data_IF_929728663211
#
_entry.id   IF_929728663211
#
_cell.length_a   1.000
_cell.length_b   1.000
_cell.length_c   1.000
_cell.angle_alpha   90.00
_cell.angle_beta   90.00
_cell.angle_gamma   90.00
#
_symmetry.space_group_name_H-M   'P 1'
#
loop_
_entity.id
_entity.type
_entity.pdbx_description
1 polymer ?
#
# COMPACT_ATOMS: atom_id res chain seq x y z
N UNK A 1 27.20 37.19 -38.67
CA UNK A 1 27.38 36.30 -37.85
C UNK A 1 27.82 36.21 -36.55
N UNK A 2 26.86 37.22 -35.76
CA UNK A 2 26.73 37.16 -34.38
C UNK A 2 25.78 36.71 -33.23
N UNK A 3 24.54 36.17 -34.59
CA UNK A 3 23.67 35.62 -34.00
C UNK A 3 23.24 33.90 -33.47
N UNK A 4 24.60 33.67 -33.92
CA UNK A 4 24.27 31.90 -33.58
C UNK A 4 25.07 31.39 -32.35
N UNK A 5 25.91 32.07 -31.70
CA UNK A 5 26.42 32.36 -30.56
C UNK A 5 25.71 31.91 -28.91
N UNK A 6 24.16 32.22 -28.93
CA UNK A 6 23.74 33.00 -27.85
C UNK A 6 22.47 31.55 -27.61
N UNK A 7 22.09 30.68 -28.81
CA UNK A 7 21.27 29.93 -28.75
C UNK A 7 21.84 28.14 -27.92
N UNK A 8 22.96 28.10 -27.63
CA UNK A 8 24.02 26.81 -27.24
C UNK A 8 24.43 27.11 -26.10
N UNK A 9 23.80 28.24 -25.15
CA UNK A 9 24.26 28.62 -23.58
C UNK A 9 22.95 28.23 -22.62
N UNK A 10 22.38 27.76 -23.35
CA UNK A 10 21.01 27.36 -21.95
C UNK A 10 20.34 25.62 -21.86
N UNK A 11 21.31 25.10 -22.34
CA UNK A 11 21.37 23.20 -22.01
C UNK A 11 22.45 22.80 -21.24
N UNK A 12 23.47 23.66 -20.53
CA UNK A 12 24.19 23.05 -19.12
C UNK A 12 24.25 24.22 -18.35
N UNK A 13 23.23 23.55 -17.04
CA UNK A 13 23.39 24.19 -15.50
C UNK A 13 21.85 23.90 -14.62
N UNK A 14 21.80 22.59 -14.90
CA UNK A 14 20.91 22.10 -13.62
C UNK A 14 22.46 21.37 -12.66
N UNK A 15 22.64 21.55 -12.34
CA UNK A 15 23.31 21.01 -11.11
C UNK A 15 22.34 20.85 -9.55
N UNK A 16 22.63 19.23 -9.79
CA UNK A 16 21.45 19.24 -8.59
C UNK A 16 22.22 19.33 -7.46
N UNK A 17 21.71 20.21 -6.76
CA UNK A 17 21.92 20.85 -5.17
C UNK A 17 21.48 19.39 -4.88
N UNK A 18 22.10 18.24 -4.18
CA UNK A 18 21.68 17.59 -3.23
C UNK A 18 21.23 17.80 -2.13
N UNK A 19 19.57 18.00 -1.43
CA UNK A 19 19.26 18.54 -0.41
C UNK A 19 19.55 16.67 0.31
N UNK A 20 20.78 16.98 1.07
CA UNK A 20 21.18 16.10 1.88
C UNK A 20 19.92 15.50 2.86
N UNK A 21 19.75 14.09 2.01
CA UNK A 21 18.97 13.25 3.50
C UNK A 21 20.25 14.21 5.34
N UNK A 22 19.65 13.91 5.98
CA UNK A 22 19.63 13.88 7.15
C UNK A 22 19.74 12.82 7.52
N UNK A 23 21.00 12.07 6.98
CA UNK A 23 21.19 11.11 7.74
C UNK A 23 21.27 10.54 9.09
N UNK A 24 20.40 10.76 10.02
CA UNK A 24 20.10 10.30 11.74
C UNK A 24 21.62 9.71 11.67
N UNK A 25 22.68 10.01 12.35
CA UNK A 25 23.82 9.04 12.67
C UNK A 25 23.27 8.82 13.92
N UNK A 26 22.81 7.24 13.83
CA UNK A 26 22.09 6.59 15.40
C UNK A 26 23.09 6.16 15.03
N UNK A 27 23.89 6.60 16.98
CA UNK A 27 24.38 5.79 17.63
C UNK A 27 24.31 4.08 17.57
N UNK A 28 25.18 3.83 17.30
CA UNK A 28 25.62 2.23 16.70
C UNK A 28 25.39 1.25 18.15
N UNK A 29 24.33 1.36 19.51
CA UNK A 29 24.65 1.07 20.25
C UNK A 29 23.59 0.63 20.99
N UNK A 30 22.34 1.48 20.81
CA UNK A 30 21.12 1.89 22.10
C UNK A 30 20.06 1.16 20.53
N UNK A 31 19.34 -0.23 21.57
CA UNK A 31 17.89 -0.24 20.60
C UNK A 31 17.30 0.32 20.75
N UNK A 32 17.04 0.87 19.47
CA UNK A 32 15.60 1.80 19.34
C UNK A 32 13.99 0.89 19.80
N UNK A 33 13.47 1.95 20.74
CA UNK A 33 12.47 1.67 21.52
C UNK A 33 11.24 2.06 20.61
N UNK A 34 9.97 1.31 19.91
CA UNK A 34 9.54 1.86 19.47
C UNK A 34 7.71 1.46 20.09
N UNK A 35 6.55 2.40 20.17
CA UNK A 35 5.38 2.61 20.13
C UNK A 35 4.50 2.00 18.98
N UNK A 36 3.79 1.68 19.24
CA UNK A 36 2.91 1.49 17.94
C UNK A 36 2.85 2.77 16.88
N UNK A 37 2.77 4.07 17.67
CA UNK A 37 2.24 5.11 16.75
C UNK A 37 3.35 5.69 16.04
N UNK A 38 4.74 5.61 17.05
CA UNK A 38 6.00 6.09 16.73
C UNK A 38 6.78 5.01 15.50
N UNK A 39 6.27 3.50 15.57
CA UNK A 39 6.45 2.79 14.89
C UNK A 39 5.29 2.90 13.12
N UNK A 40 4.49 3.57 13.28
CA UNK A 40 3.78 3.74 12.35
C UNK A 40 4.08 5.32 11.37
N UNK A 41 4.79 6.03 11.95
CA UNK A 41 5.61 7.77 11.78
C UNK A 41 6.78 6.88 10.90
N UNK A 42 7.66 6.36 11.43
CA UNK A 42 8.92 5.39 10.49
C UNK A 42 8.47 5.14 9.63
N UNK A 43 7.74 4.18 9.54
CA UNK A 43 7.16 3.48 7.92
C UNK A 43 6.85 4.48 7.28
N UNK A 44 5.55 5.38 7.88
CA UNK A 44 5.24 6.42 6.91
C UNK A 44 6.51 7.25 6.14
N UNK A 45 7.32 7.59 6.53
CA UNK A 45 8.75 8.31 6.46
C UNK A 45 9.22 7.50 5.66
N UNK A 46 9.33 6.10 5.70
CA UNK A 46 11.11 5.09 5.24
C UNK A 46 10.15 4.10 4.38
N UNK A 47 9.24 3.99 4.45
CA UNK A 47 7.90 2.73 3.41
C UNK A 47 8.49 3.38 2.12
N UNK A 48 8.78 2.21 1.02
CA UNK A 48 9.30 2.85 -0.02
C UNK A 48 8.03 2.18 -0.91
N UNK A 49 7.14 1.72 -0.73
CA UNK A 49 5.67 2.34 -1.20
C UNK A 49 4.80 3.43 -1.02
N UNK A 50 5.25 3.92 0.35
CA UNK A 50 4.61 5.47 0.18
C UNK A 50 5.00 6.34 0.01
N UNK A 51 6.42 6.09 -0.43
CA UNK A 51 7.42 6.83 -0.79
C UNK A 51 6.95 7.01 -2.62
N UNK A 52 6.55 5.89 -3.09
CA UNK A 52 5.86 5.71 -5.07
C UNK A 52 5.06 6.11 -4.93
N UNK A 53 3.86 6.12 -4.09
CA UNK A 53 2.33 6.76 -3.99
C UNK A 53 2.83 8.14 -4.19
N UNK A 54 3.92 8.90 -3.50
CA UNK A 54 3.96 10.28 -3.12
C UNK A 54 4.39 10.64 -4.24
N UNK A 55 5.70 10.36 -4.83
CA UNK A 55 6.01 10.70 -6.07
C UNK A 55 4.95 10.70 -7.22
N UNK A 56 4.47 9.97 -7.31
CA UNK A 56 3.05 9.51 -8.37
C UNK A 56 2.08 10.52 -8.40
N UNK A 57 1.74 10.97 -6.99
CA UNK A 57 1.02 12.09 -6.88
C UNK A 57 1.47 13.89 -7.47
N UNK A 58 2.83 13.83 -6.61
CA UNK A 58 4.04 15.04 -7.81
C UNK A 58 3.86 14.71 -9.17
N UNK A 59 3.70 13.72 -9.50
CA UNK A 59 3.83 13.52 -10.94
C UNK A 59 2.30 13.88 -11.64
N UNK A 60 1.30 13.51 -11.00
CA UNK A 60 0.33 14.04 -11.52
C UNK A 60 -0.02 15.90 -10.90
N UNK A 61 0.67 16.13 -10.10
CA UNK A 61 0.39 17.73 -9.87
C UNK A 61 1.05 18.00 -11.08
N UNK A 62 2.31 17.72 -10.75
CA UNK A 62 2.85 18.37 -12.58
C UNK A 62 2.36 18.63 -14.05
N UNK A 63 1.56 17.16 -14.16
CA UNK A 63 0.72 17.27 -15.56
C UNK A 63 -0.27 17.58 -15.12
N UNK A 64 -0.79 18.07 -14.00
CA UNK A 64 -2.34 19.03 -13.96
C UNK A 64 -1.94 20.59 -14.08
N UNK A 65 -0.21 20.88 -13.27
CA UNK A 65 0.01 22.60 -13.29
C UNK A 65 0.37 22.37 -15.00
N UNK A 66 1.18 21.80 -15.80
CA UNK A 66 1.22 21.95 -17.15
C UNK A 66 0.62 21.59 -18.17
N UNK A 67 -1.08 20.94 -17.92
CA UNK A 67 -1.91 20.60 -18.65
C UNK A 67 -2.23 21.81 -19.91
N UNK A 68 -2.29 23.24 -19.29
CA UNK A 68 -2.63 24.23 -20.38
C UNK A 68 -1.17 24.20 -21.62
N UNK A 69 -0.37 23.73 -21.70
CA UNK A 69 0.49 23.13 -22.83
C UNK A 69 -0.73 22.69 -24.16
N UNK A 70 -1.00 22.19 -23.56
CA UNK A 70 -2.57 21.48 -24.99
C UNK A 70 -2.59 22.58 -25.67
N UNK A 71 -2.81 24.26 -24.87
CA UNK A 71 -3.39 24.91 -25.81
C UNK A 71 -1.89 26.27 -26.60
N UNK A 72 -1.01 25.63 -26.02
CA UNK A 72 0.30 26.22 -26.03
C UNK A 72 0.62 26.06 -27.83
N UNK A 73 1.28 26.77 -28.62
CA UNK A 73 1.87 27.18 -29.95
C UNK A 73 2.47 25.73 -30.11
N UNK A 74 2.49 24.54 -31.43
CA UNK A 74 3.36 24.12 -31.56
C UNK A 74 4.36 24.50 -32.90
N UNK A 75 5.75 25.00 -32.38
CA UNK A 75 6.83 25.18 -33.28
C UNK A 75 7.54 24.33 -33.96
N UNK A 76 7.41 24.46 -35.26
CA UNK A 76 8.92 23.02 -35.90
C UNK A 76 9.09 23.80 -36.43
N UNK A 77 10.74 23.72 -37.01
CA UNK A 77 11.62 23.37 -38.15
C UNK A 77 12.14 22.34 -39.14
N UNK A 78 11.54 22.86 -39.73
CA UNK A 78 11.91 21.68 -40.89
C UNK A 78 13.21 21.43 -41.92
N UNK A 79 14.16 20.44 -41.78
CA UNK A 79 14.79 20.81 -43.40
C UNK A 79 15.17 19.60 -43.88
N UNK A 80 15.15 19.23 -45.19
CA UNK A 80 14.65 18.25 -45.94
C UNK A 80 15.66 18.38 -47.12
N UNK A 81 16.15 17.04 -47.90
CA UNK A 81 16.93 17.22 -49.28
C UNK A 81 16.36 16.08 -49.57
N UNK A 82 15.90 16.17 -51.00
CA UNK A 82 15.16 15.17 -51.65
C UNK A 82 15.91 15.03 -53.23
N UNK A 83 16.13 13.63 -53.99
CA UNK A 83 15.93 13.72 -55.24
C UNK A 83 14.84 12.57 -55.71
N UNK A 84 13.83 13.13 -56.71
CA UNK A 84 13.37 12.38 -57.62
C UNK A 84 13.81 11.47 -58.19
N UNK A 85 13.91 9.99 -58.38
CA UNK A 85 14.65 9.29 -59.00
C UNK A 85 13.86 8.99 -60.66
N UNK A 86 13.87 9.89 -60.91
CA UNK A 86 13.73 9.92 -62.23
C UNK A 86 14.95 10.74 -63.44
N UNK A 87 14.71 10.36 -64.89
CA UNK A 87 15.39 11.01 -65.85
C UNK A 87 15.49 12.76 -65.53
N UNK A 88 16.61 13.49 -65.73
CA UNK A 88 16.81 14.96 -65.45
C UNK A 88 15.89 15.65 -64.40
N UNK A 89 16.12 14.65 -63.19
CA UNK A 89 15.66 15.11 -61.63
C UNK A 89 16.84 15.83 -60.93
N UNK A 90 16.88 17.29 -60.81
CA UNK A 90 17.80 17.54 -59.71
C UNK A 90 17.58 17.38 -58.33
N UNK A 91 18.58 17.53 -57.48
CA UNK A 91 18.64 17.21 -55.56
C UNK A 91 17.66 18.54 -55.49
N UNK A 92 16.88 18.46 -54.59
CA UNK A 92 16.06 19.60 -54.00
C UNK A 92 16.51 19.90 -52.66
N UNK A 93 16.56 20.97 -52.15
CA UNK A 93 16.57 21.21 -50.65
C UNK A 93 15.55 21.94 -50.16
N UNK A 94 15.08 21.72 -49.14
CA UNK A 94 13.57 22.80 -48.14
C UNK A 94 13.92 23.35 -46.99
N UNK A 95 13.88 23.97 -46.43
CA UNK A 95 14.13 24.40 -45.03
C UNK A 95 13.04 25.11 -44.98
N UNK A 96 12.25 25.01 -43.86
CA UNK A 96 10.77 25.49 -43.33
C UNK A 96 10.69 25.86 -41.82
N UNK A 97 9.89 26.54 -41.27
CA UNK A 97 9.18 27.03 -39.95
C UNK A 97 7.86 27.37 -39.78
N UNK A 98 7.26 26.09 -39.10
CA UNK A 98 5.94 26.85 -39.05
C UNK A 98 5.66 26.96 -37.31
N UNK A 99 4.33 28.28 -36.74
CA UNK A 99 3.87 27.61 -36.05
C UNK A 99 2.58 27.17 -36.22
N UNK A 100 1.75 26.59 -35.37
CA UNK A 100 0.73 26.15 -35.40
C UNK A 100 -0.09 26.12 -33.84
N UNK A 101 -1.34 26.87 -33.80
CA UNK A 101 -2.35 26.92 -32.88
C UNK A 101 -3.63 26.38 -32.95
N UNK A 102 -3.87 24.98 -32.16
CA UNK A 102 -5.33 24.56 -32.55
C UNK A 102 -6.06 24.56 -31.19
N UNK A 103 -7.50 25.16 -31.28
CA UNK A 103 -8.41 25.39 -30.14
C UNK A 103 -9.38 24.14 -30.16
N UNK A 104 -9.60 23.55 -29.54
CA UNK A 104 -11.10 22.17 -29.59
C UNK A 104 -11.67 22.45 -28.08
N UNK A 105 -12.57 22.65 -28.01
CA UNK A 105 -13.85 22.82 -26.86
C UNK A 105 -13.43 21.50 -25.88
N UNK A 106 -13.05 20.15 -26.26
CA UNK A 106 -11.86 19.26 -25.96
C UNK A 106 -11.11 19.66 -24.69
N UNK A 107 -10.16 20.62 -25.23
CA UNK A 107 -8.86 20.95 -24.71
C UNK A 107 -9.27 21.16 -22.86
N UNK A 108 -10.85 22.00 -22.50
CA UNK A 108 -11.01 22.33 -21.89
C UNK A 108 -11.26 21.35 -20.67
N UNK A 109 -12.04 20.13 -21.19
CA UNK A 109 -12.07 18.58 -20.75
C UNK A 109 -10.71 18.26 -20.29
N UNK A 110 -9.70 18.06 -21.49
CA UNK A 110 -8.42 17.69 -21.19
C UNK A 110 -7.77 18.73 -19.74
N UNK A 111 -7.55 19.57 -19.62
CA UNK A 111 -7.52 20.51 -18.60
C UNK A 111 -8.24 19.99 -17.00
N UNK A 112 -9.08 19.87 -17.21
CA UNK A 112 -9.77 19.49 -16.28
C UNK A 112 -9.64 17.86 -15.80
N UNK A 113 -9.20 16.92 -17.10
CA UNK A 113 -9.20 15.74 -16.80
C UNK A 113 -7.91 15.83 -15.98
N UNK A 114 -6.46 16.33 -15.96
CA UNK A 114 -5.32 16.39 -15.58
C UNK A 114 -5.75 16.56 -13.89
N UNK A 115 -6.73 17.21 -13.68
CA UNK A 115 -6.90 18.00 -12.38
C UNK A 115 -7.33 16.56 -11.79
N UNK A 116 -8.79 16.05 -12.04
CA UNK A 116 -9.58 15.39 -11.66
C UNK A 116 -8.34 13.65 -11.90
N UNK A 117 -7.51 13.86 -12.02
CA UNK A 117 -6.19 12.36 -12.44
C UNK A 117 -5.51 12.89 -11.12
N UNK A 118 -5.03 14.11 -10.59
CA UNK A 118 -4.15 13.85 -9.46
C UNK A 118 -5.32 14.22 -8.05
N UNK A 119 -6.62 14.42 -8.48
CA UNK A 119 -7.17 14.04 -7.30
C UNK A 119 -7.67 12.80 -6.75
N UNK A 120 -7.77 12.22 -7.72
CA UNK A 120 -8.16 10.49 -7.70
C UNK A 120 -6.30 10.01 -7.24
N UNK A 121 -5.60 10.71 -7.42
CA UNK A 121 -4.18 9.89 -7.13
C UNK A 121 -3.77 9.72 -5.66
N UNK A 122 -4.24 11.27 -4.95
CA UNK A 122 -4.62 11.45 -3.69
C UNK A 122 -5.53 10.85 -2.87
N UNK A 123 -6.42 10.35 -3.67
CA UNK A 123 -7.15 8.82 -2.75
C UNK A 123 -6.55 8.05 -2.80
N UNK A 124 -6.01 7.58 -3.70
CA UNK A 124 -5.04 6.00 -3.79
C UNK A 124 -3.52 6.42 -3.04
N UNK A 125 -3.09 7.58 -3.13
CA UNK A 125 -1.87 7.79 -1.94
C UNK A 125 -2.65 7.99 -0.40
N UNK A 126 -3.94 8.37 -0.02
CA UNK A 126 -3.99 7.92 1.42
C UNK A 126 -4.72 6.51 1.61
N UNK A 127 -5.05 6.33 0.68
CA UNK A 127 -5.60 4.06 1.00
C UNK A 127 -3.83 3.67 0.55
N UNK A 128 -2.99 4.08 -0.04
CA UNK A 128 -1.66 3.47 0.18
C UNK A 128 -1.03 3.34 1.68
N UNK A 129 -1.27 4.95 2.30
CA UNK A 129 -0.62 5.50 3.37
C UNK A 129 -1.38 4.64 4.52
N UNK A 130 -2.99 4.32 4.43
CA UNK A 130 -3.81 3.36 5.26
C UNK A 130 -3.26 1.93 5.43
N UNK A 131 -3.06 1.65 4.28
CA UNK A 131 -2.59 -0.02 4.22
C UNK A 131 -1.56 -0.18 4.82
N UNK A 132 -0.70 0.68 4.84
CA UNK A 132 0.55 0.60 5.16
C UNK A 132 0.62 0.44 7.04
N UNK A 133 -0.50 1.59 7.16
CA UNK A 133 -0.44 2.04 8.96
C UNK A 133 -1.26 0.78 9.24
N UNK A 134 -2.21 0.02 8.58
CA UNK A 134 -2.50 -0.89 9.16
C UNK A 134 -1.63 -2.12 9.17
N UNK A 135 -1.27 -2.58 8.12
CA UNK A 135 0.16 -3.47 8.19
C UNK A 135 1.25 -3.24 9.26
N UNK A 136 1.63 -2.43 9.60
CA UNK A 136 2.16 -1.55 10.72
C UNK A 136 1.96 -2.38 11.86
N UNK A 137 0.56 -1.57 12.23
CA UNK A 137 -0.02 -1.91 13.19
C UNK A 137 -0.29 -3.53 13.74
N UNK A 138 -0.32 -3.90 12.54
CA UNK A 138 -0.78 -5.71 12.87
C UNK A 138 0.34 -6.48 13.38
N UNK A 139 1.83 -6.03 12.54
CA UNK A 139 2.69 -6.56 12.56
C UNK A 139 3.41 -6.24 14.07
N UNK A 140 3.32 -5.13 14.58
CA UNK A 140 3.49 -4.63 15.72
C UNK A 140 2.58 -5.27 17.01
N UNK A 141 1.56 -5.73 16.41
CA UNK A 141 0.86 -6.45 17.49
C UNK A 141 1.15 -7.89 17.98
N UNK A 142 1.47 -8.15 16.48
CA UNK A 142 1.95 -9.56 16.19
C UNK A 142 3.34 -10.35 16.98
N UNK A 143 4.16 -9.18 16.63
CA UNK A 143 5.63 -9.28 17.36
C UNK A 143 5.46 -9.16 18.58
N UNK A 144 4.91 -8.13 19.55
CA UNK A 144 4.45 -8.64 21.17
C UNK A 144 3.75 -9.51 21.58
N UNK A 145 2.45 -10.47 20.47
CA UNK A 145 1.92 -11.90 20.98
C UNK A 145 3.27 -12.68 20.57
N UNK A 146 4.54 -12.53 19.74
CA UNK A 146 5.14 -13.78 20.01
C UNK A 146 6.50 -13.25 20.89
N UNK A 147 6.55 -12.35 21.47
CA UNK A 147 7.71 -11.70 22.36
C UNK A 147 7.13 -12.40 23.73
N UNK A 148 5.72 -12.10 23.75
CA UNK A 148 4.80 -13.14 25.02
C UNK A 148 4.74 -14.60 24.83
N UNK A 149 4.80 -15.10 23.40
CA UNK A 149 5.07 -16.27 23.47
C UNK A 149 5.95 -17.52 23.88
N UNK A 150 7.15 -16.53 23.80
CA UNK A 150 8.57 -17.06 24.05
C UNK A 150 8.92 -17.23 25.30
N UNK A 151 8.16 -15.95 26.13
CA UNK A 151 8.36 -16.12 27.48
C UNK A 151 7.54 -16.83 28.15
N UNK A 152 6.70 -17.75 27.48
CA UNK A 152 5.92 -18.72 28.14
C UNK A 152 6.58 -20.37 27.39
N UNK A 153 6.91 -19.68 26.74
CA UNK A 153 7.98 -21.14 26.19
C UNK A 153 9.21 -21.04 26.95
N UNK A 154 9.87 -20.35 27.70
CA UNK A 154 10.90 -20.37 28.56
C UNK A 154 10.66 -20.84 29.91
N UNK A 155 9.28 -20.38 30.31
CA UNK A 155 8.44 -20.88 31.35
C UNK A 155 8.54 -23.05 31.20
N UNK A 156 8.07 -22.78 30.59
CA UNK A 156 7.62 -24.01 29.93
C UNK A 156 8.84 -25.27 30.02
N UNK A 157 10.19 -24.75 28.99
CA UNK A 157 11.83 -25.39 28.99
C UNK A 157 11.91 -25.02 30.33
N UNK A 158 12.08 -24.51 31.19
CA UNK A 158 12.53 -24.24 32.84
C UNK A 158 11.68 -25.25 33.51
N UNK A 159 9.93 -25.51 33.65
CA UNK A 159 9.01 -26.55 33.83
C UNK A 159 10.04 -28.17 34.07
N UNK A 160 10.30 -28.29 32.19
CA UNK A 160 10.28 -29.48 31.75
C UNK A 160 12.22 -30.14 32.61
N UNK A 161 13.08 -28.80 32.72
CA UNK A 161 14.41 -28.88 33.10
C UNK A 161 14.15 -29.87 34.35
N UNK A 162 13.47 -28.70 35.65
CA UNK A 162 13.47 -29.14 36.96
C UNK A 162 12.51 -30.32 37.48
N UNK A 163 11.60 -30.72 35.76
CA UNK A 163 10.92 -32.04 36.01
C UNK A 163 12.05 -33.05 35.82
N UNK A 164 13.13 -32.86 34.95
CA UNK A 164 14.26 -33.97 34.07
C UNK A 164 15.19 -34.38 36.08
N UNK A 165 15.22 -32.77 36.10
CA UNK A 165 16.62 -32.80 37.12
C UNK A 165 15.94 -33.62 38.23
N UNK A 166 14.54 -33.86 38.50
CA UNK A 166 14.06 -34.06 39.84
C UNK A 166 13.67 -35.71 39.02
N UNK A 167 13.27 -36.23 38.16
CA UNK A 167 13.03 -37.65 37.90
C UNK A 167 14.54 -38.37 37.49
N UNK A 168 15.81 -37.71 37.59
CA UNK A 168 17.32 -38.03 37.35
C UNK A 168 17.29 -38.39 39.00
N UNK A 169 17.37 -37.56 39.66
CA UNK A 169 17.82 -37.67 41.29
C UNK A 169 16.66 -38.95 42.06
N UNK A 170 15.08 -39.17 41.66
CA UNK A 170 14.52 -40.52 41.96
C UNK A 170 15.38 -41.44 41.64
N UNK A 171 15.68 -41.51 39.99
CA UNK A 171 15.90 -42.70 39.27
C UNK A 171 17.20 -42.97 40.24
N UNK A 172 17.92 -42.21 40.19
CA UNK A 172 19.06 -42.42 41.03
C UNK A 172 19.32 -43.14 42.52
N UNK A 173 18.19 -42.60 43.38
CA UNK A 173 17.50 -43.34 44.72
C UNK A 173 17.15 -44.82 44.28
N UNK A 174 16.96 -45.33 42.58
CA UNK A 174 15.76 -46.78 42.78
C UNK A 174 14.41 -46.25 42.75
N UNK A 175 13.69 -45.09 42.68
CA UNK A 175 12.60 -45.16 42.97
C UNK A 175 11.68 -44.83 42.28
N UNK A 176 11.90 -44.47 40.68
CA UNK A 176 11.26 -44.54 39.53
C UNK A 176 12.14 -44.96 38.45
N UNK A 177 11.42 -45.46 37.25
CA UNK A 177 11.87 -46.19 36.29
C UNK A 177 12.74 -45.25 35.29
N UNK A 178 13.73 -46.09 34.77
CA UNK A 178 14.43 -45.71 33.66
C UNK A 178 13.16 -45.23 32.36
N UNK A 179 12.13 -45.68 32.38
CA UNK A 179 11.43 -45.18 31.29
C UNK A 179 11.28 -44.01 31.39
N UNK A 180 10.46 -43.52 32.50
CA UNK A 180 10.06 -42.19 33.55
C UNK A 180 11.05 -41.03 33.18
N UNK A 181 12.66 -41.18 33.16
CA UNK A 181 12.98 -40.65 32.79
C UNK A 181 13.66 -40.14 31.28
N UNK A 182 13.10 -41.02 30.37
CA UNK A 182 13.78 -41.11 29.32
C UNK A 182 12.33 -39.98 28.66
N UNK A 183 11.33 -40.10 29.18
CA UNK A 183 10.29 -39.92 28.51
C UNK A 183 9.96 -38.30 29.53
N UNK A 184 11.28 -38.01 30.45
CA UNK A 184 11.38 -36.60 30.95
C UNK A 184 12.45 -35.68 29.82
N UNK A 185 13.19 -36.60 29.10
CA UNK A 185 14.14 -36.27 28.81
C UNK A 185 13.61 -35.54 27.19
N UNK A 186 12.53 -36.65 26.91
CA UNK A 186 11.96 -36.39 25.62
C UNK A 186 10.88 -34.64 25.50
N UNK A 187 10.47 -34.66 26.98
CA UNK A 187 9.67 -33.71 26.99
C UNK A 187 10.73 -32.38 26.57
N UNK A 188 11.96 -32.35 27.72
CA UNK A 188 12.58 -31.32 27.84
C UNK A 188 13.13 -31.05 26.76
N UNK A 189 13.89 -31.99 25.80
CA UNK A 189 14.09 -31.40 24.17
C UNK A 189 13.01 -30.89 23.30
N UNK A 190 11.84 -31.51 23.74
CA UNK A 190 10.65 -30.85 22.56
C UNK A 190 10.45 -29.38 23.00
N UNK A 191 10.19 -29.11 24.37
CA UNK A 191 10.37 -27.85 24.68
C UNK A 191 11.29 -27.02 24.54
N UNK A 192 12.61 -27.66 24.22
CA UNK A 192 13.63 -26.27 24.03
C UNK A 192 13.52 -26.27 22.06
N UNK A 193 13.59 -27.31 21.57
CA UNK A 193 12.86 -26.91 19.86
C UNK A 193 11.86 -26.33 19.75
N UNK A 194 10.90 -26.45 20.86
CA UNK A 194 9.97 -25.37 20.41
C UNK A 194 10.11 -23.86 20.97
N UNK A 195 10.72 -23.89 21.69
CA UNK A 195 11.67 -22.26 21.82
C UNK A 195 12.54 -21.26 21.14
N UNK A 196 12.89 -22.75 20.40
CA UNK A 196 14.19 -22.05 19.24
C UNK A 196 13.62 -22.20 17.82
N UNK A 197 12.45 -22.72 17.80
CA UNK A 197 11.58 -22.27 16.71
C UNK A 197 10.85 -21.00 16.46
N UNK A 198 10.01 -20.68 17.61
CA UNK A 198 9.68 -19.38 17.98
C UNK A 198 10.76 -18.03 18.05
N UNK A 199 11.88 -18.45 18.50
CA UNK A 199 12.99 -17.31 18.50
C UNK A 199 13.14 -17.32 16.91
N UNK A 200 13.14 -18.25 16.20
CA UNK A 200 13.34 -18.18 14.70
C UNK A 200 12.29 -17.68 14.07
N UNK A 201 11.15 -17.75 14.37
CA UNK A 201 9.81 -17.29 13.74
C UNK A 201 10.35 -15.45 14.04
N UNK A 202 10.40 -14.91 15.29
CA UNK A 202 10.08 -13.69 15.89
C UNK A 202 11.52 -13.17 15.45
N UNK A 203 12.62 -13.24 15.18
CA UNK A 203 13.81 -12.99 13.97
C UNK A 203 13.16 -12.92 12.47
N UNK A 204 12.25 -13.76 11.53
CA UNK A 204 11.67 -13.45 10.78
C UNK A 204 11.02 -12.31 11.16
N UNK A 205 9.80 -12.25 11.26
CA UNK A 205 8.82 -11.02 11.61
C UNK A 205 9.32 -9.83 11.97
N UNK A 206 10.55 -9.67 13.03
CA UNK A 206 11.25 -8.73 13.37
C UNK A 206 12.81 -7.90 11.73
N UNK A 207 12.55 -9.01 11.07
CA UNK A 207 13.14 -8.66 9.57
C UNK A 207 12.40 -8.07 9.09
N UNK A 208 11.32 -8.91 8.66
CA UNK A 208 9.97 -8.25 8.15
C UNK A 208 9.52 -6.84 8.62
N UNK A 209 9.47 -6.88 9.59
CA UNK A 209 8.98 -5.37 10.59
C UNK A 209 10.24 -4.02 10.04
N UNK A 210 11.01 -4.66 10.38
CA UNK A 210 12.31 -3.49 9.53
C UNK A 210 12.32 -3.19 8.23
N UNK A 211 11.69 -4.08 7.36
CA UNK A 211 11.63 -3.71 6.13
C UNK A 211 10.29 -3.10 5.61
N UNK A 212 8.99 -3.32 6.64
CA UNK A 212 8.01 -2.39 6.46
C UNK A 212 8.24 -0.45 7.01
N UNK A 213 9.42 -0.87 7.95
CA UNK A 213 9.57 0.34 8.71
C UNK A 213 10.47 1.39 7.63
N UNK A 214 11.04 0.77 6.77
CA UNK A 214 11.91 1.42 5.77
C UNK A 214 13.71 1.41 6.62
N UNK A 215 13.69 0.46 7.79
CA UNK A 215 14.76 0.66 8.54
C UNK A 215 15.67 -0.45 7.92
N UNK A 216 17.18 0.20 7.97
CA UNK A 216 18.76 -1.00 8.11
C UNK A 216 17.89 -2.51 8.58
N UNK A 217 18.72 -3.52 7.77
CA UNK A 217 18.26 -5.09 8.72
C UNK A 217 19.28 -5.28 9.56
N UNK A 218 20.01 -4.54 10.35
CA UNK A 218 21.14 -4.60 11.52
C UNK A 218 20.30 -3.60 12.58
N UNK A 219 19.28 -3.07 12.56
CA UNK A 219 18.66 -2.21 13.28
C UNK A 219 18.29 -2.97 14.54
N UNK A 220 18.41 -2.68 15.73
CA UNK A 220 17.95 -3.39 16.96
C UNK A 220 17.12 -2.57 17.31
N UNK A 221 15.94 -3.22 17.43
CA UNK A 221 14.41 -3.01 17.66
C UNK A 221 13.81 -3.44 19.20
N UNK A 222 13.59 -2.56 19.99
CA UNK A 222 12.79 -3.24 20.78
C UNK A 222 11.25 -2.62 20.82
N UNK A 223 10.42 -3.49 21.25
CA UNK A 223 8.75 -3.26 21.10
C UNK A 223 8.21 -2.67 22.64
N UNK A 224 7.33 -1.45 22.70
CA UNK A 224 7.24 -0.98 23.98
C UNK A 224 5.59 -0.77 24.01
N UNK A 225 5.09 -1.84 24.26
CA UNK A 225 3.45 -2.26 24.37
C UNK A 225 3.12 -3.28 25.36
N UNK A 226 1.60 -3.20 25.85
CA UNK A 226 1.09 -4.21 26.16
C UNK A 226 -0.10 -4.49 25.38
N UNK A 227 -0.97 -5.72 25.43
CA UNK A 227 -1.67 -6.47 24.63
C UNK A 227 -2.88 -6.05 25.75
N UNK A 228 -2.91 -6.41 27.29
CA UNK A 228 -3.40 -6.23 28.76
C UNK A 228 -4.63 -5.62 28.54
N UNK A 229 -4.40 -4.25 27.85
CA UNK A 229 -4.82 -3.26 28.17
C UNK A 229 -6.66 -3.26 27.09
N UNK A 230 -5.96 -3.79 25.84
CA UNK A 230 -7.15 -4.73 25.21
C UNK A 230 -8.56 -5.30 25.73
N UNK A 231 -7.79 -6.00 27.06
CA UNK A 231 -8.91 -7.01 27.28
C UNK A 231 -9.90 -6.21 28.14
N UNK A 232 -9.91 -5.36 28.07
CA UNK A 232 -10.97 -4.33 28.92
C UNK A 232 -11.99 -3.36 27.75
N UNK A 233 -11.42 -3.91 26.76
CA UNK A 233 -12.79 -2.72 25.51
C UNK A 233 -13.70 -3.17 25.64
N UNK A 234 -14.45 -2.07 26.32
CA UNK A 234 -15.88 -2.11 26.14
C UNK A 234 -16.67 -2.28 24.93
N UNK A 235 -18.02 -2.50 24.65
CA UNK A 235 -18.74 -2.77 23.59
C UNK A 235 -18.80 -1.50 22.63
N UNK A 236 -18.47 -2.59 21.09
CA UNK A 236 -18.12 -1.37 20.11
C UNK A 236 -18.99 -1.04 19.21
N UNK A 237 -19.60 0.47 19.64
CA UNK A 237 -20.54 0.56 18.30
C UNK A 237 -20.34 1.68 17.37
N UNK A 238 -20.72 1.40 15.96
CA UNK A 238 -20.55 2.38 15.26
C UNK A 238 -21.39 3.19 14.99
N UNK A 239 -22.32 3.83 15.96
CA UNK A 239 -23.45 4.34 16.27
C UNK A 239 -23.27 6.09 16.31
N UNK A 240 -23.08 6.97 15.02
CA UNK A 240 -22.98 8.63 15.24
C UNK A 240 -21.40 8.49 14.72
N UNK A 241 -20.76 7.49 13.94
CA UNK A 241 -19.29 7.83 12.93
C UNK A 241 -19.99 7.89 11.81
N UNK A 242 -19.44 8.49 10.89
CA UNK A 242 -19.00 8.74 9.41
C UNK A 242 -18.27 7.81 9.02
N UNK A 243 -19.40 6.71 8.13
CA UNK A 243 -18.88 5.28 7.46
C UNK A 243 -18.42 5.80 5.98
N UNK A 244 -17.20 6.18 5.75
CA UNK A 244 -16.61 6.35 4.61
C UNK A 244 -16.11 5.78 3.62
N UNK A 245 -16.20 4.31 3.09
CA UNK A 245 -15.66 3.27 3.15
C UNK A 245 -14.33 3.76 1.64
N UNK A 246 -13.31 3.83 1.52
CA UNK A 246 -12.18 4.00 0.58
C UNK A 246 -12.75 3.61 -0.54
N UNK A 247 -12.90 2.42 -0.85
CA UNK A 247 -13.66 2.11 -2.37
C UNK A 247 -14.75 2.60 -2.71
N UNK A 248 -15.36 2.81 -2.13
CA UNK A 248 -16.53 3.91 -2.72
C UNK A 248 -16.42 5.46 -2.89
N UNK A 249 -15.24 6.11 -1.80
CA UNK A 249 -14.73 7.53 -2.17
C UNK A 249 -13.91 7.25 -3.55
N UNK A 250 -13.33 5.94 -3.78
CA UNK A 250 -12.36 5.76 -5.29
C UNK A 250 -13.52 5.44 -6.58
N UNK A 251 -14.45 4.79 -6.62
CA UNK A 251 -15.90 4.58 -7.52
C UNK A 251 -16.21 5.76 -8.01
N UNK A 252 -16.56 6.55 -6.90
CA UNK A 252 -17.22 8.01 -6.78
C UNK A 252 -16.67 9.11 -7.59
N UNK A 253 -15.09 9.12 -7.65
CA UNK A 253 -14.14 9.81 -8.14
C UNK A 253 -13.73 9.50 -9.76
N UNK A 254 -13.99 7.82 -9.84
CA UNK A 254 -13.71 7.40 -11.03
C UNK A 254 -15.26 7.73 -11.79
N UNK A 255 -16.38 7.90 -11.30
CA UNK A 255 -17.58 8.15 -12.09
C UNK A 255 -17.06 9.98 -12.44
N UNK A 256 -16.81 10.80 -11.79
CA UNK A 256 -16.66 12.19 -12.07
C UNK A 256 -15.31 12.17 -13.31
N UNK A 257 -14.19 11.33 -13.26
CA UNK A 257 -13.23 11.45 -14.20
C UNK A 257 -13.96 10.88 -15.69
N UNK A 258 -15.11 10.05 -15.24
CA UNK A 258 -15.91 9.04 -16.66
C UNK A 258 -16.72 10.05 -17.28
N UNK A 259 -17.38 10.79 -16.62
CA UNK A 259 -18.23 12.14 -16.35
C UNK A 259 -17.79 13.22 -17.33
N UNK A 260 -16.59 13.56 -16.94
CA UNK A 260 -15.81 14.76 -17.91
C UNK A 260 -14.94 13.86 -19.00
N UNK A 261 -14.55 12.66 -19.25
CA UNK A 261 -14.49 12.18 -20.69
C UNK A 261 -15.09 11.69 -21.21
N UNK A 262 -16.47 11.42 -20.62
CA UNK A 262 -17.95 11.59 -21.86
C UNK A 262 -18.29 13.30 -22.60
N UNK A 263 -18.01 14.20 -21.49
CA UNK A 263 -17.43 15.44 -22.36
C UNK A 263 -16.76 15.55 -23.17
N UNK A 264 -15.62 15.29 -22.76
CA UNK A 264 -14.32 15.31 -24.19
C UNK A 264 -15.10 14.72 -25.31
N UNK A 265 -15.36 13.04 -25.25
CA UNK A 265 -15.53 13.10 -26.30
C UNK A 265 -17.19 13.28 -26.93
N UNK A 266 -17.77 13.83 -26.18
CA UNK A 266 -19.20 14.79 -27.15
C UNK A 266 -18.31 16.04 -28.02
N UNK A 267 -17.61 16.75 -26.93
CA UNK A 267 -17.05 18.13 -27.76
C UNK A 267 -16.01 17.31 -28.92
N UNK A 268 -15.36 15.94 -28.94
CA UNK A 268 -14.60 15.63 -30.21
C UNK A 268 -15.67 15.01 -31.23
N UNK A 269 -16.44 14.32 -30.76
CA UNK A 269 -17.46 13.96 -32.03
C UNK A 269 -18.18 15.12 -32.50
N UNK A 270 -18.93 16.72 -31.83
CA UNK A 270 -19.60 16.88 -32.27
C UNK A 270 -19.15 18.43 -32.59
N UNK A 271 -17.38 19.35 -31.91
CA UNK A 271 -17.15 20.28 -31.62
C UNK A 271 -16.40 20.97 -32.77
N UNK A 272 -16.49 22.64 -32.69
CA UNK A 272 -15.55 22.81 -33.84
C UNK A 272 -14.09 22.68 -33.21
N UNK A 273 -13.44 22.63 -34.70
CA UNK A 273 -11.82 22.71 -34.28
C UNK A 273 -11.49 23.97 -35.15
N UNK A 274 -10.91 24.90 -34.25
CA UNK A 274 -10.62 26.10 -35.06
C UNK A 274 -8.78 26.23 -34.98
N UNK A 275 -8.30 26.19 -36.03
CA UNK A 275 -6.63 26.05 -36.18
C UNK A 275 -6.05 27.11 -36.89
N UNK A 276 -4.99 27.78 -36.56
CA UNK A 276 -4.26 29.15 -36.96
C UNK A 276 -2.79 28.82 -37.00
N UNK A 277 -2.17 29.12 -37.75
CA UNK A 277 -1.43 28.10 -38.73
C UNK A 277 -0.51 29.55 -39.29
N UNK A 278 0.83 30.03 -39.17
CA UNK A 278 1.95 30.27 -40.21
C UNK A 278 3.14 29.64 -40.80
N UNK A 279 3.07 29.36 -41.65
CA UNK A 279 4.31 28.56 -42.23
C UNK A 279 5.30 29.36 -43.09
N UNK A 280 6.48 29.38 -43.59
CA UNK A 280 7.55 29.76 -44.33
C UNK A 280 8.50 28.26 -44.69
N UNK A 281 8.53 28.49 -45.47
CA UNK A 281 9.67 27.73 -46.46
C UNK A 281 10.29 28.12 -47.60
N UNK A 282 11.58 27.95 -47.47
CA UNK A 282 12.66 28.53 -48.32
C UNK A 282 13.06 27.13 -49.28
N UNK A 283 12.89 26.88 -50.65
CA UNK A 283 12.97 25.52 -51.34
C UNK A 283 13.77 26.00 -52.90
N UNK A 284 14.38 24.88 -53.25
CA UNK A 284 15.77 25.00 -54.33
C UNK A 284 16.10 24.06 -54.56
N UNK A 285 16.81 24.22 -56.08
CA UNK A 285 17.47 22.88 -56.39
C UNK A 285 19.10 23.19 -56.45
N UNK A 286 19.57 22.14 -55.98
CA UNK A 286 21.25 22.12 -56.15
C UNK A 286 21.81 22.34 -57.64
N UNK A 287 22.38 23.66 -57.69
CA UNK A 287 22.89 23.82 -59.13
C UNK A 287 22.36 24.96 -59.92
N UNK A 288 20.87 25.32 -59.30
CA UNK A 288 20.50 26.39 -60.37
C UNK A 288 21.00 27.74 -59.47
N UNK A 289 21.27 28.76 -60.45
CA UNK A 289 21.77 30.01 -59.18
C UNK A 289 20.23 29.93 -58.52
N UNK A 290 20.84 30.53 -57.37
CA UNK A 290 19.72 30.74 -56.56
C UNK A 290 18.48 31.18 -56.47
N UNK A 291 17.80 30.94 -57.49
CA UNK A 291 16.20 31.26 -57.15
C UNK A 291 15.32 30.52 -55.93
N UNK A 292 15.90 30.64 -54.87
CA UNK A 292 14.92 30.15 -53.95
C UNK A 292 13.58 31.18 -54.18
N UNK A 293 12.37 29.71 -53.49
CA UNK A 293 11.06 30.27 -54.20
C UNK A 293 10.97 30.62 -52.40
N UNK A 294 10.95 31.41 -51.66
CA UNK A 294 10.48 32.05 -50.73
C UNK A 294 8.78 32.08 -50.34
N UNK A 295 8.30 30.96 -49.32
CA UNK A 295 6.51 31.31 -49.43
C UNK A 295 6.43 31.06 -47.85
N UNK A 296 5.46 32.71 -47.94
CA UNK A 296 5.33 32.81 -46.27
C UNK A 296 3.69 32.24 -46.71
N UNK A 297 2.90 31.41 -45.74
CA UNK A 297 1.70 31.45 -45.47
C UNK A 297 0.93 31.38 -44.07
N UNK A 298 -0.10 32.07 -44.27
CA UNK A 298 -0.91 32.14 -43.18
C UNK A 298 -2.28 31.30 -43.24
N UNK A 299 -2.83 30.52 -42.68
CA UNK A 299 -4.00 29.62 -42.48
C UNK A 299 -4.78 30.12 -41.29
N UNK A 300 -5.78 29.96 -41.20
CA UNK A 300 -7.13 30.04 -40.49
C UNK A 300 -8.15 29.02 -40.85
N UNK A 301 -8.29 28.28 -40.23
CA UNK A 301 -9.49 27.09 -40.54
C UNK A 301 -10.32 26.68 -39.39
N UNK A 302 -11.66 27.09 -39.78
CA UNK A 302 -12.95 25.62 -38.49
C UNK A 302 -12.99 24.74 -39.13
N UNK A 303 -12.94 23.30 -38.51
CA UNK A 303 -13.82 22.52 -39.22
C UNK A 303 -14.47 22.10 -38.36
N UNK A 304 -15.56 21.48 -38.44
CA UNK A 304 -16.90 20.69 -37.72
C UNK A 304 -17.39 19.43 -38.38
N UNK A 305 -16.65 18.55 -37.66
CA UNK A 305 -17.02 17.20 -37.89
C UNK A 305 -18.80 17.13 -37.74
N UNK A 306 -19.28 16.70 -39.48
CA UNK A 306 -20.27 16.45 -39.80
C UNK A 306 -20.65 15.07 -39.19
N UNK A 307 -19.96 13.58 -39.40
CA UNK A 307 -20.03 12.68 -39.28
C UNK A 307 -20.93 12.18 -37.93
N UNK A 308 -20.22 12.99 -36.63
CA UNK A 308 -20.46 12.72 -35.10
C UNK A 308 -22.27 12.67 -35.27
N UNK A 309 -22.86 14.11 -35.86
CA UNK A 309 -24.52 13.75 -35.69
C UNK A 309 -25.08 12.05 -36.47
N UNK A 310 -24.30 11.76 -37.16
CA UNK A 310 -24.87 10.36 -37.79
C UNK A 310 -24.95 9.37 -36.56
N UNK A 311 -25.93 8.44 -36.32
CA UNK A 311 -25.83 7.15 -35.26
C UNK A 311 -25.23 6.18 -35.67
N UNK A 312 -24.44 6.12 -36.64
CA UNK A 312 -24.03 4.81 -37.09
C UNK A 312 -22.28 4.80 -37.00
N UNK A 313 -22.76 6.62 -36.68
CA UNK A 313 -20.51 7.08 -36.78
C UNK A 313 -20.17 6.71 -35.55
N UNK A 314 -18.63 6.65 -35.46
CA UNK A 314 -17.53 6.23 -34.69
C UNK A 314 -17.63 7.13 -33.67
N UNK A 315 -18.04 8.42 -33.72
CA UNK A 315 -18.27 9.75 -32.75
C UNK A 315 -19.86 8.95 -31.95
N UNK A 316 -20.63 8.26 -32.80
CA UNK A 316 -21.84 8.37 -31.74
C UNK A 316 -21.43 7.23 -31.15
N UNK A 317 -21.29 5.71 -31.72
CA UNK A 317 -20.46 4.43 -31.10
C UNK A 317 -19.65 5.18 -29.61
N UNK A 318 -18.54 5.80 -29.71
CA UNK A 318 -17.94 6.32 -28.58
C UNK A 318 -18.82 6.89 -27.46
N UNK A 319 -19.41 8.17 -27.75
CA UNK A 319 -20.56 8.23 -26.63
C UNK A 319 -21.39 7.41 -25.95
N UNK A 320 -22.27 6.41 -26.88
CA UNK A 320 -22.68 5.43 -26.16
C UNK A 320 -21.80 4.56 -25.02
N UNK A 321 -20.61 4.20 -25.62
CA UNK A 321 -19.79 3.35 -25.18
C UNK A 321 -19.14 3.99 -23.92
N UNK A 322 -18.81 5.48 -23.58
CA UNK A 322 -18.89 6.13 -22.66
C UNK A 322 -19.93 6.59 -21.30
N UNK A 323 -20.93 6.08 -21.87
CA UNK A 323 -22.50 5.93 -21.38
C UNK A 323 -22.29 5.02 -20.41
N UNK A 324 -22.28 3.97 -20.94
CA UNK A 324 -22.50 2.58 -20.91
C UNK A 324 -20.99 2.01 -19.57
N UNK A 325 -19.98 2.88 -19.74
CA UNK A 325 -18.89 2.82 -18.83
C UNK A 325 -19.03 3.55 -17.56
N UNK A 326 -19.77 4.82 -17.51
CA UNK A 326 -20.40 5.23 -16.57
C UNK A 326 -21.47 4.22 -15.32
N UNK A 327 -22.25 3.56 -16.14
CA UNK A 327 -23.03 2.96 -15.89
C UNK A 327 -22.67 1.76 -15.37
N UNK A 328 -21.39 0.99 -15.78
CA UNK A 328 -20.47 0.27 -15.56
C UNK A 328 -19.84 0.64 -14.17
N UNK A 329 -19.11 1.85 -13.77
CA UNK A 329 -19.25 2.46 -12.26
C UNK A 329 -19.72 2.72 -11.37
N UNK A 330 -21.28 3.25 -12.06
CA UNK A 330 -21.97 2.91 -10.99
C UNK A 330 -22.28 1.42 -10.03
N UNK A 331 -22.47 0.23 -10.99
CA UNK A 331 -22.78 -0.66 -10.48
C UNK A 331 -22.02 -1.41 -10.02
N UNK A 332 -20.35 -1.09 -10.26
CA UNK A 332 -19.35 -1.47 -9.05
C UNK A 332 -18.94 -0.49 -8.16
N UNK A 333 -19.88 0.59 -8.19
CA UNK A 333 -20.02 1.70 -6.46
C UNK A 333 -20.71 1.07 -5.66
N UNK A 334 -22.15 0.47 -6.56
CA UNK A 334 -23.14 -0.14 -5.70
C UNK A 334 -22.48 -1.44 -4.85
N UNK A 335 -21.70 -2.65 -5.69
CA UNK A 335 -21.26 -3.31 -5.40
C UNK A 335 -20.14 -3.22 -4.08
N UNK A 336 -19.21 -2.56 -4.48
CA UNK A 336 -18.33 -1.98 -3.41
C UNK A 336 -18.77 -1.46 -2.22
N UNK A 337 -19.99 -1.22 -2.19
CA UNK A 337 -21.14 -0.70 -0.94
C UNK A 337 -21.10 -1.89 -0.60
N UNK A 338 -22.00 -2.49 -1.08
CA UNK A 338 -22.49 -3.80 -0.30
C UNK A 338 -21.16 -4.81 0.53
N UNK A 339 -20.39 -4.86 -0.69
CA UNK A 339 -19.09 -5.87 0.07
C UNK A 339 -18.52 -4.96 1.06
N UNK A 340 -18.60 -3.41 1.37
CA UNK A 340 -17.69 -2.73 2.89
C UNK A 340 -19.20 -3.03 3.73
N UNK A 341 -20.66 -2.99 3.69
CA UNK A 341 -21.31 -3.22 4.45
C UNK A 341 -21.10 -4.69 5.06
N UNK A 342 -20.97 -5.96 3.84
CA UNK A 342 -20.68 -7.32 4.62
C UNK A 342 -19.01 -7.50 5.42
N UNK A 343 -17.94 -6.55 4.76
CA UNK A 343 -16.89 -6.63 5.40
C UNK A 343 -16.62 -6.11 6.92
N UNK A 344 -17.54 -5.04 7.17
CA UNK A 344 -18.39 -4.43 8.61
C UNK A 344 -18.58 -4.68 9.00
N UNK A 345 -19.97 -5.85 8.83
CA UNK A 345 -20.12 -7.16 9.94
C UNK A 345 -19.44 -8.73 10.06
N UNK A 346 -18.53 -8.82 9.12
CA UNK A 346 -18.01 -9.87 9.05
C UNK A 346 -16.87 -8.97 10.61
N UNK A 347 -16.32 -8.47 10.59
CA UNK A 347 -15.74 -7.83 11.24
C UNK A 347 -16.37 -7.82 12.93
N UNK A 348 -17.78 -6.95 12.68
CA UNK A 348 -17.95 -7.10 14.13
C UNK A 348 -18.23 -8.44 14.65
N UNK A 349 -18.25 -9.58 13.25
CA UNK A 349 -18.86 -10.76 14.42
C UNK A 349 -17.57 -11.24 14.70
N UNK A 350 -16.34 -11.00 13.84
CA UNK A 350 -14.67 -11.41 14.87
C UNK A 350 -14.78 -10.88 16.02
N UNK A 351 -15.08 -9.43 16.05
CA UNK A 351 -15.29 -8.64 17.29
C UNK A 351 -16.13 -9.45 18.73
N UNK A 352 -17.16 -10.22 18.31
CA UNK A 352 -17.78 -10.61 18.94
C UNK A 352 -17.39 -11.92 19.67
N UNK A 353 -16.82 -13.29 18.41
CA UNK A 353 -16.47 -13.98 18.77
C UNK A 353 -15.23 -13.97 19.30
N UNK A 354 -14.31 -13.08 19.00
CA UNK A 354 -12.85 -12.87 19.78
C UNK A 354 -13.18 -12.32 21.22
N UNK A 355 -14.29 -11.76 21.72
CA UNK A 355 -14.47 -11.29 22.87
C UNK A 355 -15.15 -12.59 23.83
N UNK A 356 -15.86 -13.11 23.49
CA UNK A 356 -16.97 -14.58 23.54
C UNK A 356 -15.85 -15.65 24.20
N UNK A 357 -14.69 -15.72 22.97
CA UNK A 357 -13.48 -16.75 23.18
C UNK A 357 -12.44 -16.17 24.36
N UNK A 358 -11.97 -14.85 24.54
CA UNK A 358 -11.53 -14.73 25.41
C UNK A 358 -12.25 -14.77 26.98
N UNK A 359 -13.26 -14.48 27.40
CA UNK A 359 -14.19 -14.72 28.71
C UNK A 359 -13.91 -16.45 28.77
N UNK A 360 -14.05 -17.16 27.68
CA UNK A 360 -14.21 -18.32 27.81
C UNK A 360 -12.87 -19.28 28.00
N UNK A 361 -11.65 -18.44 27.65
CA UNK A 361 -10.14 -18.88 28.11
C UNK A 361 -9.68 -18.05 29.00
N UNK A 362 -10.16 -17.16 29.84
CA UNK A 362 -10.09 -17.04 31.05
C UNK A 362 -10.27 -17.87 32.41
N UNK A 363 -11.71 -18.75 31.91
CA UNK A 363 -12.25 -18.84 32.63
C UNK A 363 -11.84 -20.98 32.82
N UNK A 364 -11.24 -21.00 31.55
CA UNK A 364 -10.07 -22.42 30.95
C UNK A 364 -9.02 -22.05 31.65
N UNK A 365 -8.25 -21.22 32.33
CA UNK A 365 -6.96 -21.01 32.22
C UNK A 365 -6.97 -20.95 33.94
N UNK A 366 -8.04 -21.15 34.52
CA UNK A 366 -8.50 -20.86 36.23
C UNK A 366 -8.73 -22.36 36.90
N UNK A 367 -9.43 -23.39 35.99
CA UNK A 367 -9.34 -24.66 35.86
C UNK A 367 -8.21 -25.49 35.57
N UNK A 368 -7.45 -25.14 34.08
CA UNK A 368 -6.19 -25.52 34.06
C UNK A 368 -5.10 -25.19 35.40
N UNK A 369 -5.23 -24.45 35.18
CA UNK A 369 -4.44 -24.02 36.80
C UNK A 369 -4.43 -24.90 38.00
N UNK A 370 -5.77 -24.94 38.17
CA UNK A 370 -5.92 -25.36 39.55
C UNK A 370 -5.46 -27.01 39.15
N UNK A 371 -6.28 -27.97 38.09
CA UNK A 371 -5.59 -29.22 37.66
C UNK A 371 -4.16 -29.45 37.45
N UNK A 372 -3.48 -28.71 37.26
CA UNK A 372 -2.14 -28.56 37.05
C UNK A 372 -1.26 -28.70 38.41
N UNK A 373 -2.00 -27.52 39.35
CA UNK A 373 -1.67 -28.08 40.88
C UNK A 373 -1.51 -28.50 41.74
N UNK A 374 -2.98 -29.94 41.35
CA UNK A 374 -3.27 -30.74 42.06
C UNK A 374 -3.12 -31.91 41.55
N UNK A 375 -2.50 -32.28 40.21
CA UNK A 375 -1.93 -33.06 39.66
C UNK A 375 -0.43 -33.02 39.89
N UNK A 376 0.19 -32.22 40.12
CA UNK A 376 1.69 -31.88 40.42
C UNK A 376 1.73 -32.48 42.09
N UNK A 377 0.62 -32.15 42.93
CA UNK A 377 0.81 -32.38 44.41
C UNK A 377 0.75 -34.24 44.49
N UNK A 378 -0.30 -34.88 43.58
CA UNK A 378 -1.01 -36.14 43.65
C UNK A 378 0.95 -36.49 42.98
N UNK A 379 1.17 -36.53 42.09
CA UNK A 379 2.78 -36.71 41.22
C UNK A 379 3.67 -36.76 42.63
N UNK A 380 3.96 -35.50 43.34
CA UNK A 380 5.08 -35.56 44.14
C UNK A 380 4.65 -36.81 45.17
N UNK A 381 3.31 -36.83 45.49
CA UNK A 381 2.73 -38.12 46.41
C UNK A 381 2.75 -39.53 46.05
N UNK A 382 3.42 -39.65 44.88
CA UNK A 382 3.06 -41.02 43.92
C UNK A 382 1.80 -41.68 43.56
N UNK A 383 1.14 -40.63 43.81
CA UNK A 383 -0.57 -41.21 43.37
C UNK A 383 -0.73 -40.83 41.73
N UNK A 384 -0.14 -40.42 41.02
CA UNK A 384 -0.46 -39.96 39.76
C UNK A 384 0.71 -40.22 39.31
N UNK A 385 0.85 -40.61 37.44
CA UNK A 385 2.01 -40.50 36.58
C UNK A 385 1.93 -39.35 36.34
N UNK A 386 3.05 -39.20 35.87
CA UNK A 386 4.15 -37.82 35.33
C UNK A 386 3.74 -38.03 33.97
N UNK A 387 3.32 -39.22 32.91
CA UNK A 387 2.06 -38.35 32.03
C UNK A 387 1.09 -37.42 31.85
N UNK A 388 0.41 -37.95 33.28
CA UNK A 388 -0.77 -37.02 33.82
C UNK A 388 -0.48 -35.58 33.91
N UNK A 389 0.70 -35.38 34.78
CA UNK A 389 0.93 -34.36 35.02
C UNK A 389 1.77 -33.24 33.77
N UNK A 390 2.66 -34.16 32.40
CA UNK A 390 2.69 -33.85 31.08
C UNK A 390 1.69 -32.75 30.63
N UNK A 391 0.70 -33.55 30.86
CA UNK A 391 -1.07 -33.61 29.87
C UNK A 391 -1.83 -32.35 30.65
N UNK A 392 -1.39 -32.20 32.15
CA UNK A 392 -2.03 -31.21 32.52
C UNK A 392 -1.31 -29.88 32.66
N UNK A 393 0.10 -29.79 32.14
CA UNK A 393 1.02 -28.93 31.96
C UNK A 393 0.65 -28.23 31.04
N UNK A 394 0.51 -28.85 29.78
CA UNK A 394 0.58 -28.79 28.16
C UNK A 394 -0.90 -28.27 28.13
N UNK A 395 -1.91 -28.95 29.07
CA UNK A 395 -3.32 -27.93 28.40
C UNK A 395 -3.28 -26.55 29.68
N UNK A 396 -2.63 -26.19 30.24
CA UNK A 396 -2.68 -25.22 31.22
C UNK A 396 -1.87 -24.16 29.90
N UNK A 397 -0.56 -24.39 29.13
CA UNK A 397 0.43 -23.71 28.93
C UNK A 397 -0.57 -23.12 26.99
N UNK A 398 -0.81 -24.40 26.65
CA UNK A 398 -2.44 -24.24 25.42
C UNK A 398 -3.68 -22.95 25.27
N UNK A 399 -4.02 -23.35 27.01
CA UNK A 399 -4.95 -21.95 27.42
C UNK A 399 -4.63 -20.99 27.44
N UNK A 400 -3.56 -20.62 28.10
CA UNK A 400 -2.63 -19.16 28.13
C UNK A 400 -2.21 -18.71 26.52
N UNK A 401 -1.76 -19.65 25.61
CA UNK A 401 -1.49 -19.41 24.35
C UNK A 401 -2.67 -19.07 23.76
N UNK A 402 -3.93 -19.75 23.94
CA UNK A 402 -4.49 -19.37 22.82
C UNK A 402 -5.08 -18.18 23.76
N UNK A 403 -5.29 -18.01 24.93
CA UNK A 403 -5.82 -16.56 25.43
C UNK A 403 -5.12 -15.06 24.40
N UNK A 404 -3.98 -15.26 24.49
CA UNK A 404 -2.97 -14.02 23.98
C UNK A 404 -3.24 -14.07 22.30
N UNK A 405 -3.54 -15.56 21.78
CA UNK A 405 -4.23 -15.23 20.31
C UNK A 405 -5.31 -14.65 20.22
N UNK A 406 -5.99 -14.86 21.15
CA UNK A 406 -7.64 -14.41 20.89
C UNK A 406 -7.79 -12.78 20.81
N UNK A 407 -6.42 -12.31 21.87
CA UNK A 407 -6.33 -11.31 22.35
C UNK A 407 -5.72 -10.36 21.26
N UNK A 408 -5.24 -11.21 20.38
CA UNK A 408 -4.51 -10.65 18.98
C UNK A 408 -5.58 -10.02 17.92
N UNK A 409 -6.39 -11.70 17.88
CA UNK A 409 -7.65 -11.50 16.82
C UNK A 409 -8.68 -10.28 17.17
N UNK A 410 -8.50 -10.07 18.22
CA UNK A 410 -9.55 -9.31 18.93
C UNK A 410 -9.01 -7.47 18.46
N UNK A 411 -7.90 -7.50 18.83
CA UNK A 411 -6.97 -6.21 18.22
C UNK A 411 -7.17 -6.20 16.57
N UNK A 412 -6.45 -7.10 15.80
CA UNK A 412 -6.74 -7.27 14.67
C UNK A 412 -7.76 -6.92 13.90
N UNK A 413 -9.43 -7.35 14.79
CA UNK A 413 -10.37 -7.41 14.22
C UNK A 413 -10.95 -5.70 14.23
N UNK A 414 -10.75 -5.26 15.20
CA UNK A 414 -11.23 -3.78 15.54
C UNK A 414 -10.17 -2.80 14.52
N UNK A 415 -8.75 -3.19 14.22
CA UNK A 415 -8.16 -2.60 13.21
C UNK A 415 -8.86 -3.11 11.87
N UNK A 416 -9.29 -3.96 11.11
CA UNK A 416 -9.88 -4.41 10.15
C UNK A 416 -11.25 -3.32 10.11
N UNK A 417 -12.06 -3.62 10.97
CA UNK A 417 -13.10 -2.27 11.51
C UNK A 417 -12.95 -1.03 11.13
N UNK A 418 -11.78 -0.51 11.73
CA UNK A 418 -11.59 0.57 11.35
C UNK A 418 -11.39 0.87 10.13
N UNK A 419 -10.58 0.30 9.24
CA UNK A 419 -10.10 -0.05 8.12
C UNK A 419 -11.33 0.31 7.02
N UNK A 420 -12.11 -0.98 7.31
CA UNK A 420 -13.21 -1.53 6.10
C UNK A 420 -14.51 -0.07 6.61
N UNK A 421 -14.58 0.45 7.69
CA UNK A 421 -15.20 1.90 8.00
C UNK A 421 -14.82 2.88 7.62
N UNK A 422 -13.66 3.26 6.91
CA UNK A 422 -12.76 4.34 6.26
C UNK A 422 -12.89 5.00 8.03
N UNK A 423 -12.58 4.85 9.25
CA UNK A 423 -12.31 5.58 10.45
C UNK A 423 -11.05 5.77 10.88
N UNK A 424 -10.77 6.56 11.41
CA UNK A 424 -8.96 6.86 11.82
C UNK A 424 -9.17 5.79 12.46
N UNK A 425 -7.54 4.83 12.90
CA UNK A 425 -7.04 3.77 13.73
C UNK A 425 -6.97 4.79 14.90
N UNK A 426 -7.65 3.77 15.88
CA UNK A 426 -7.33 3.91 17.21
C UNK A 426 -8.34 4.18 18.06
N UNK A 427 -9.58 4.97 17.27
CA UNK A 427 -10.79 5.46 17.65
C UNK A 427 -11.79 4.77 18.18
N UNK A 428 -11.30 3.32 17.77
CA UNK A 428 -12.90 2.58 18.25
C UNK A 428 -11.49 1.60 19.99
N UNK A 429 -10.11 1.81 19.99
CA UNK A 429 -9.34 1.20 20.96
C UNK A 429 -9.69 2.10 22.00
N UNK A 430 -9.83 2.63 22.37
CA UNK A 430 -10.41 4.07 23.24
C UNK A 430 -11.87 3.79 24.11
#
# INVERSE_FOLDING_TARGET
>A
MKFLRTVFAVVAFMSFAGTGASVFAQDSGSALVLTVDSAVEYALEGNLNVRQAAMTVEFKEMASHYAWNSVSPSISVNAGIGKVLAEDTKVTYSLGGSVAVRFTPSLISSIRKASLDYEQQKISYDEAVRSVELNVRKLFYSILLEEENISLLESAVTMARTQYSANQTKFNHGTLSQLDVLNSQVNLQDAELNLESAKVSLENDMATFRQVLGLPGDTKIKLSGSMDSFLKIGEISLDGLEIAPASVVSYKKQIEVAENQLLATRFSAWGPTLSAGYSYSLAGNFGDEVKSHNKGSLSLSVSIPLDGYLPWSVGAQSIETQKATIEILGIQMENARISADIEINKCLNKIKSAKDSIKLMRQRIDLAQKTYEMTQQAYNRGTRDILVLQNAASSLQQSKLRLKSDTFNLVSAILDLENAAGLPFGTLLK
#
